data_IF_697310878802
#
_entry.id   IF_697310878802
#
_cell.length_a   1.000
_cell.length_b   1.000
_cell.length_c   1.000
_cell.angle_alpha   90.00
_cell.angle_beta   90.00
_cell.angle_gamma   90.00
#
_symmetry.space_group_name_H-M   'P 1'
#
loop_
_entity.id
_entity.type
_entity.pdbx_description
1 polymer ?
#
# COMPACT_ATOMS: atom_id res chain seq x y z
N UNK A 1 38.17 -46.90 37.80
CA UNK A 1 37.59 -46.56 36.11
C UNK A 1 36.29 -45.86 35.66
N UNK A 2 36.22 -45.23 35.48
CA UNK A 2 34.90 -44.68 34.80
C UNK A 2 33.59 -44.24 35.61
N UNK A 3 33.69 -43.13 35.54
CA UNK A 3 32.28 -42.43 36.17
C UNK A 3 31.57 -42.43 34.63
N UNK A 4 30.15 -42.52 35.00
CA UNK A 4 29.18 -42.47 34.11
C UNK A 4 27.87 -41.35 34.15
N UNK A 5 28.28 -40.22 33.90
CA UNK A 5 27.04 -39.39 34.02
C UNK A 5 26.44 -39.01 32.76
N UNK A 6 25.39 -39.44 32.70
CA UNK A 6 24.32 -39.19 31.98
C UNK A 6 23.60 -37.78 31.99
N UNK A 7 24.11 -36.88 31.38
CA UNK A 7 23.44 -35.58 31.19
C UNK A 7 22.40 -35.49 30.41
N UNK A 8 21.41 -35.55 30.88
CA UNK A 8 20.01 -35.42 30.25
C UNK A 8 19.88 -34.18 29.72
N UNK A 9 19.99 -33.95 28.25
CA UNK A 9 19.85 -32.68 27.68
C UNK A 9 18.08 -32.69 28.12
N UNK A 10 17.88 -31.67 28.51
CA UNK A 10 16.43 -30.60 28.16
C UNK A 10 16.33 -30.05 26.84
N UNK A 11 15.59 -30.39 26.08
CA UNK A 11 15.81 -29.81 24.82
C UNK A 11 14.53 -28.58 25.54
N UNK A 12 14.64 -27.18 25.54
CA UNK A 12 13.80 -26.20 25.83
C UNK A 12 13.30 -26.21 24.39
N UNK A 13 12.07 -26.45 23.96
CA UNK A 13 10.78 -26.53 23.53
C UNK A 13 10.16 -24.85 23.51
N UNK A 14 10.72 -23.95 23.10
CA UNK A 14 10.00 -22.64 23.28
C UNK A 14 8.72 -22.59 22.10
N UNK A 15 7.80 -22.88 22.47
CA UNK A 15 6.50 -22.41 21.94
C UNK A 15 6.39 -21.05 21.99
N UNK A 16 7.00 -20.59 20.84
CA UNK A 16 6.22 -19.31 20.68
C UNK A 16 5.25 -19.34 20.32
N UNK A 17 3.66 -18.89 20.92
CA UNK A 17 2.74 -18.66 21.15
C UNK A 17 2.13 -17.30 20.40
N UNK A 18 2.08 -17.45 19.28
CA UNK A 18 1.99 -16.08 18.36
C UNK A 18 0.37 -15.57 18.84
N UNK A 19 0.24 -15.11 19.51
CA UNK A 19 -1.15 -14.58 20.03
C UNK A 19 -1.61 -13.80 18.53
N UNK A 20 -2.31 -14.15 17.93
CA UNK A 20 -3.42 -13.65 17.73
C UNK A 20 -4.12 -12.53 18.52
N UNK A 21 -3.28 -11.60 18.25
CA UNK A 21 -4.03 -10.10 18.74
C UNK A 21 -4.96 -9.60 17.87
N UNK A 22 -6.30 -9.77 18.60
CA UNK A 22 -7.37 -9.41 18.30
C UNK A 22 -7.57 -7.83 18.45
N UNK A 23 -7.08 -7.11 17.07
CA UNK A 23 -7.25 -5.89 16.75
C UNK A 23 -8.90 -6.23 15.89
N UNK A 24 -9.93 -4.83 15.91
CA UNK A 24 -10.58 -5.07 15.26
C UNK A 24 -10.68 -3.74 14.76
N UNK A 25 -11.39 -3.37 13.17
CA UNK A 25 -11.73 -2.23 12.50
C UNK A 25 -13.13 -1.72 13.39
N UNK A 26 -13.21 -1.15 14.20
CA UNK A 26 -14.26 0.22 15.01
C UNK A 26 -14.92 0.79 14.02
N UNK A 27 -14.74 1.90 13.35
CA UNK A 27 -14.94 2.35 12.32
C UNK A 27 -14.78 2.98 11.52
N UNK A 28 -15.44 3.98 10.51
CA UNK A 28 -14.93 4.16 8.92
C UNK A 28 -14.96 5.78 8.87
N UNK A 29 -14.21 6.65 8.88
CA UNK A 29 -15.27 7.91 9.16
C UNK A 29 -14.50 8.70 7.26
N UNK A 30 -15.26 9.76 6.39
CA UNK A 30 -15.01 9.86 5.10
C UNK A 30 -14.91 11.53 5.11
N UNK A 31 -14.22 12.02 5.34
CA UNK A 31 -13.61 13.38 4.94
C UNK A 31 -13.48 14.02 3.41
N UNK A 32 -14.51 15.04 3.33
CA UNK A 32 -14.15 15.63 2.30
C UNK A 32 -12.71 16.53 2.43
N UNK A 33 -11.88 16.74 1.68
CA UNK A 33 -10.74 17.41 1.47
C UNK A 33 -10.81 18.72 0.22
N UNK A 34 -9.77 19.93 0.34
CA UNK A 34 -9.68 21.14 -0.90
C UNK A 34 -9.22 20.10 -2.33
N UNK A 35 -9.56 20.54 -3.40
CA UNK A 35 -8.94 19.76 -4.46
C UNK A 35 -9.43 18.59 -4.72
N UNK A 36 -10.66 18.15 -4.48
CA UNK A 36 -11.20 17.00 -4.66
C UNK A 36 -10.30 16.02 -3.61
N UNK A 37 -9.70 16.26 -3.03
CA UNK A 37 -8.92 15.42 -2.20
C UNK A 37 -10.28 14.68 -1.61
N UNK A 38 -10.33 13.38 -1.11
CA UNK A 38 -11.25 12.73 -0.32
C UNK A 38 -9.95 12.21 0.91
N UNK A 39 -10.07 12.01 2.23
CA UNK A 39 -10.03 11.66 3.82
C UNK A 39 -10.61 10.83 4.00
N UNK A 40 -10.40 9.05 4.09
CA UNK A 40 -10.80 8.13 5.03
C UNK A 40 -9.99 7.65 6.46
N UNK A 41 -10.54 7.61 7.06
CA UNK A 41 -10.14 7.21 8.88
C UNK A 41 -10.70 5.86 9.05
N UNK A 42 -9.88 4.56 8.75
CA UNK A 42 -10.34 3.78 9.20
C UNK A 42 -9.36 3.44 10.70
N UNK A 43 -10.22 3.73 11.95
CA UNK A 43 -10.43 3.24 13.44
C UNK A 43 -10.24 2.28 13.85
N UNK A 44 -9.20 1.94 14.35
CA UNK A 44 -9.19 0.15 14.98
C UNK A 44 -9.13 0.51 16.74
N UNK A 45 -9.24 -0.92 17.21
CA UNK A 45 -9.25 -1.13 18.56
C UNK A 45 -7.68 -0.92 19.27
N UNK A 46 -6.79 -1.53 18.79
CA UNK A 46 -5.61 -1.76 19.15
C UNK A 46 -4.71 -0.81 17.76
N UNK A 47 -3.25 -0.22 18.15
CA UNK A 47 -2.49 0.65 17.11
C UNK A 47 -2.40 -0.59 15.58
N UNK A 48 -2.04 -0.50 14.70
CA UNK A 48 -1.80 -1.34 13.41
C UNK A 48 -0.01 -1.90 13.64
N UNK A 49 0.21 -2.81 13.75
CA UNK A 49 1.17 -3.52 13.76
C UNK A 49 2.10 -3.27 12.53
N UNK A 50 1.51 -3.28 11.48
CA UNK A 50 1.90 -2.92 10.14
C UNK A 50 1.06 -2.22 9.43
N UNK A 51 1.59 -2.07 8.37
CA UNK A 51 1.03 -0.89 7.29
C UNK A 51 0.32 -2.31 6.05
N UNK A 52 -1.07 -1.83 5.94
CA UNK A 52 -2.12 -2.45 4.94
C UNK A 52 -1.04 -2.96 3.93
N UNK A 53 -1.76 -4.45 3.17
CA UNK A 53 -1.08 -4.48 1.76
C UNK A 53 -2.04 -3.45 1.10
N UNK A 54 -1.53 -2.82 -0.40
CA UNK A 54 -2.77 -2.32 -1.12
C UNK A 54 -2.16 -2.44 -2.21
N UNK A 55 -3.43 -2.25 -3.43
CA UNK A 55 -3.55 -2.13 -4.52
C UNK A 55 -4.11 -2.03 -5.88
N UNK A 56 -4.02 -1.38 -6.55
CA UNK A 56 -5.03 -0.69 -7.64
C UNK A 56 -5.35 -1.41 -8.73
N UNK A 57 -6.67 -1.59 -8.98
CA UNK A 57 -6.75 -2.51 -10.23
C UNK A 57 -7.31 -1.44 -11.60
N UNK A 58 -7.26 -1.43 -12.94
CA UNK A 58 -8.15 -0.43 -13.67
C UNK A 58 -9.28 -0.06 -14.37
N UNK A 59 -9.84 -1.32 -14.72
CA UNK A 59 -10.62 -1.88 -15.17
C UNK A 59 -11.38 -2.76 -14.43
N UNK A 60 -12.42 -2.50 -13.95
CA UNK A 60 -12.99 -1.10 -13.07
C UNK A 60 -11.67 -0.50 -12.28
N UNK A 61 -11.51 0.68 -12.27
CA UNK A 61 -11.13 1.55 -10.99
C UNK A 61 -10.90 1.19 -10.10
N UNK A 62 -10.62 0.10 -9.08
CA UNK A 62 -10.59 0.39 -7.86
C UNK A 62 -9.18 0.29 -7.03
N UNK A 63 -9.57 0.77 -5.82
CA UNK A 63 -8.26 0.24 -4.81
C UNK A 63 -8.47 0.01 -3.43
N UNK A 64 -7.89 -1.44 -3.23
CA UNK A 64 -7.86 -2.27 -2.37
C UNK A 64 -7.30 -2.54 -1.24
N UNK A 65 -7.40 -2.31 -0.19
CA UNK A 65 -6.41 -1.99 1.17
C UNK A 65 -7.11 -3.87 2.20
N UNK A 66 -5.71 -4.59 2.60
CA UNK A 66 -5.92 -5.27 3.30
C UNK A 66 -5.39 -5.37 4.71
N UNK A 67 -6.02 -5.48 5.57
CA UNK A 67 -5.68 -5.56 6.89
C UNK A 67 -5.30 -6.43 7.47
N UNK A 68 -4.54 -7.21 7.81
CA UNK A 68 -4.25 -8.60 8.33
C UNK A 68 -4.11 -8.51 9.61
N UNK A 69 -4.32 -9.97 10.42
CA UNK A 69 -5.34 -9.83 11.90
C UNK A 69 -5.89 -9.09 12.65
N UNK A 70 -7.15 -8.89 11.85
CA UNK A 70 -7.76 -7.19 12.32
C UNK A 70 -9.20 -8.64 11.79
N UNK A 71 -10.26 -8.31 13.06
CA UNK A 71 -11.78 -8.82 12.93
C UNK A 71 -12.34 -7.43 12.28
N UNK A 72 -13.63 -7.78 11.64
CA UNK A 72 -14.91 -6.70 11.60
C UNK A 72 -15.84 -5.90 12.63
N UNK A 73 -15.61 -5.39 13.07
CA UNK A 73 -16.29 -4.91 14.02
C UNK A 73 -17.23 -3.78 14.07
N UNK A 74 -17.52 -3.40 12.55
CA UNK A 74 -17.66 -2.06 11.80
C UNK A 74 -19.90 -2.59 12.15
N UNK A 75 -20.48 -1.59 12.27
CA UNK A 75 -21.83 -1.74 12.29
C UNK A 75 -22.08 -1.85 10.70
N UNK A 76 -23.39 -2.74 10.44
CA UNK A 76 -23.69 -3.15 9.03
C UNK A 76 -23.80 -1.56 8.28
N UNK A 77 -24.07 -0.50 8.32
CA UNK A 77 -24.57 0.47 7.86
C UNK A 77 -22.87 1.25 7.29
N UNK A 78 -22.03 0.64 7.83
CA UNK A 78 -20.45 1.09 7.48
C UNK A 78 -20.19 0.31 6.82
N UNK A 79 -20.58 -0.62 6.60
CA UNK A 79 -19.32 -2.13 5.71
C UNK A 79 -19.35 -1.16 4.48
N UNK A 80 -20.71 -1.15 3.75
CA UNK A 80 -20.77 -0.84 2.08
C UNK A 80 -21.51 1.00 2.84
N UNK A 81 -20.98 1.40 1.74
CA UNK A 81 -21.78 3.22 1.97
C UNK A 81 -21.37 3.38 0.76
N UNK A 82 -22.59 4.16 -0.17
CA UNK A 82 -22.15 5.20 -1.33
C UNK A 82 -22.23 6.74 -0.80
N UNK A 83 -20.51 7.43 -1.37
CA UNK A 83 -20.11 8.55 -0.99
C UNK A 83 -20.44 9.34 -1.58
N UNK A 84 -19.83 9.13 -3.26
CA UNK A 84 -20.20 10.70 -4.41
C UNK A 84 -19.05 11.40 -4.04
N UNK A 85 -17.97 11.18 -3.38
CA UNK A 85 -17.03 12.73 -3.26
C UNK A 85 -15.88 12.12 -4.13
N UNK A 86 -15.19 13.51 -4.58
CA UNK A 86 -14.20 13.51 -5.35
C UNK A 86 -14.23 12.22 -6.73
N UNK A 87 -12.88 11.46 -6.43
CA UNK A 87 -13.12 9.87 -7.26
C UNK A 87 -13.61 8.77 -6.30
N UNK A 88 -13.97 9.14 -5.52
CA UNK A 88 -14.34 7.58 -4.87
C UNK A 88 -16.03 7.99 -4.79
N UNK A 89 -16.74 6.71 -5.33
CA UNK A 89 -18.07 6.51 -5.75
C UNK A 89 -18.33 5.57 -4.20
N UNK A 90 -18.46 4.65 -4.15
CA UNK A 90 -18.61 3.65 -3.10
C UNK A 90 -17.23 2.97 -2.07
N UNK A 91 -17.82 2.80 -1.16
CA UNK A 91 -16.34 1.70 -0.57
C UNK A 91 -17.36 0.56 0.01
N UNK A 92 -16.77 -0.88 0.33
CA UNK A 92 -17.39 -2.12 0.62
C UNK A 92 -16.12 -2.37 1.65
N UNK A 93 -16.60 -3.06 2.57
CA UNK A 93 -15.49 -3.38 3.46
C UNK A 93 -15.84 -4.66 4.18
N UNK A 94 -14.64 -5.78 4.03
CA UNK A 94 -15.41 -7.27 4.18
C UNK A 94 -14.23 -7.94 4.99
N UNK A 95 -14.82 -9.07 5.64
CA UNK A 95 -13.97 -9.75 6.17
C UNK A 95 -13.78 -10.96 5.41
N UNK A 96 -12.52 -11.50 5.28
CA UNK A 96 -12.12 -12.63 4.72
C UNK A 96 -10.93 -13.33 5.54
N UNK A 97 -11.13 -14.67 5.81
CA UNK A 97 -10.65 -15.53 6.74
C UNK A 97 -9.38 -14.03 8.13
N UNK A 98 -8.46 -14.17 7.66
CA UNK A 98 -7.78 -13.08 9.06
C UNK A 98 -7.46 -12.38 8.95
N UNK A 99 -8.74 -11.31 7.78
CA UNK A 99 -7.86 -10.10 7.49
C UNK A 99 -9.40 -9.30 7.16
N UNK A 100 -9.41 -7.79 7.24
CA UNK A 100 -10.51 -6.77 6.58
C UNK A 100 -9.81 -6.48 5.18
N UNK A 101 -10.60 -6.62 4.11
CA UNK A 101 -10.27 -6.13 2.93
C UNK A 101 -11.53 -4.90 3.08
N UNK A 102 -11.16 -4.08 2.48
CA UNK A 102 -11.54 -2.58 1.99
C UNK A 102 -11.22 -2.11 0.74
N UNK A 103 -12.29 -2.29 -0.28
CA UNK A 103 -12.48 -2.22 -1.59
C UNK A 103 -13.10 -0.55 -1.79
N UNK A 104 -12.36 0.24 -2.30
CA UNK A 104 -12.78 1.28 -2.77
C UNK A 104 -13.26 1.30 -4.25
N UNK A 105 -14.20 1.89 -4.61
CA UNK A 105 -14.56 1.87 -6.11
C UNK A 105 -14.28 3.26 -6.61
N UNK A 106 -13.85 3.75 -8.02
CA UNK A 106 -13.11 5.07 -8.25
C UNK A 106 -13.75 5.27 -9.29
N UNK A 107 -14.03 6.57 -9.38
CA UNK A 107 -14.24 7.11 -11.05
C UNK A 107 -13.17 6.78 -11.72
N UNK A 108 -12.18 6.87 -11.69
CA UNK A 108 -10.62 6.83 -12.28
C UNK A 108 -9.54 6.33 -11.49
N UNK A 109 -8.55 6.28 -11.86
CA UNK A 109 -7.18 6.10 -11.28
C UNK A 109 -6.42 7.12 -10.41
N UNK A 110 -6.25 7.24 -9.23
CA UNK A 110 -5.84 8.35 -8.99
C UNK A 110 -4.84 8.13 -7.75
N UNK A 111 -3.74 8.88 -7.33
CA UNK A 111 -2.62 8.58 -6.45
C UNK A 111 -3.38 8.55 -5.29
N UNK A 112 -2.72 8.20 -4.17
CA UNK A 112 -3.52 8.13 -2.75
C UNK A 112 -1.70 7.83 -1.54
N UNK A 113 -2.11 8.52 -0.79
CA UNK A 113 -1.01 8.05 0.26
C UNK A 113 -2.09 7.70 1.62
N UNK A 114 -1.10 6.75 2.71
CA UNK A 114 -1.83 6.62 3.35
C UNK A 114 -0.49 6.34 4.96
N UNK A 115 -1.36 6.46 5.67
CA UNK A 115 -0.49 6.30 7.08
C UNK A 115 -1.19 6.17 8.36
N UNK A 116 -0.61 5.52 9.44
CA UNK A 116 -0.63 4.98 10.84
C UNK A 116 -0.53 6.18 11.55
N UNK A 117 -1.50 6.78 12.20
CA UNK A 117 -1.36 7.33 13.91
C UNK A 117 -1.95 6.74 14.76
N UNK A 118 -1.71 6.14 15.69
CA UNK A 118 -1.97 5.16 16.63
C UNK A 118 -3.00 4.38 16.75
N UNK A 119 -4.20 4.83 16.64
CA UNK A 119 -5.39 2.97 16.28
C UNK A 119 -5.92 3.64 14.82
N UNK A 120 -5.43 4.64 14.61
CA UNK A 120 -5.87 5.54 12.98
C UNK A 120 -5.50 5.03 11.95
N UNK A 121 -5.77 4.31 10.62
CA UNK A 121 -5.26 4.53 9.74
C UNK A 121 -6.26 5.74 8.66
N UNK A 122 -5.15 6.54 8.11
CA UNK A 122 -5.45 7.92 7.35
C UNK A 122 -4.65 6.94 6.13
N UNK A 123 -5.98 7.62 4.87
CA UNK A 123 -6.01 7.24 3.99
C UNK A 123 -6.45 8.54 2.98
N UNK A 124 -5.80 9.19 2.12
CA UNK A 124 -5.92 10.12 1.47
C UNK A 124 -6.25 10.14 -0.26
N UNK A 125 -6.95 9.78 -0.52
CA UNK A 125 -7.42 9.47 -2.38
C UNK A 125 -7.21 11.51 -2.36
N UNK A 126 -6.86 11.25 -3.70
CA UNK A 126 -6.09 12.51 -4.68
C UNK A 126 -6.98 12.93 -5.64
N UNK A 127 -7.46 14.21 -5.68
CA UNK A 127 -8.35 14.61 -6.74
C UNK A 127 -8.40 14.61 -7.97
N UNK A 128 -8.17 15.91 -8.57
CA UNK A 128 -7.69 15.70 -9.92
C UNK A 128 -6.76 16.68 -10.19
N UNK A 129 -5.33 16.26 -9.78
CA UNK A 129 -4.21 16.73 -10.09
C UNK A 129 -3.83 16.08 -11.15
N UNK A 130 -3.28 16.08 -12.18
CA UNK A 130 -2.95 15.58 -13.78
C UNK A 130 -1.74 14.94 -13.74
N UNK A 131 -0.85 14.79 -12.13
CA UNK A 131 0.69 14.65 -12.36
C UNK A 131 1.11 13.37 -11.69
N UNK A 132 0.09 12.31 -12.20
CA UNK A 132 0.82 10.76 -11.39
C UNK A 132 0.69 10.40 -13.04
N UNK A 133 0.50 10.59 -14.24
CA UNK A 133 0.57 9.90 -15.30
C UNK A 133 0.65 11.08 -16.15
N UNK A 134 2.07 11.65 -16.36
CA UNK A 134 2.28 12.12 -18.10
C UNK A 134 2.30 11.04 -18.50
N UNK A 135 1.62 10.31 -19.51
CA UNK A 135 1.33 9.03 -20.29
C UNK A 135 3.03 9.55 -21.21
N UNK A 136 4.30 8.76 -20.53
CA UNK A 136 5.30 8.64 -20.99
C UNK A 136 5.16 9.11 -22.57
N UNK A 137 5.29 10.01 -22.96
CA UNK A 137 5.63 10.36 -24.17
C UNK A 137 6.50 9.38 -24.91
N UNK A 138 5.80 8.47 -25.29
CA UNK A 138 6.54 7.40 -26.17
C UNK A 138 7.63 8.22 -27.40
N UNK A 139 8.78 8.37 -27.42
CA UNK A 139 9.90 8.69 -28.15
C UNK A 139 9.48 7.78 -28.83
N UNK A 140 9.25 8.27 -29.57
CA UNK A 140 9.08 7.20 -31.43
C UNK A 140 10.58 7.53 -31.77
N UNK A 141 11.75 6.30 -31.26
CA UNK A 141 12.58 6.71 -32.20
C UNK A 141 12.11 6.46 -33.92
N UNK A 142 12.31 7.51 -34.29
CA UNK A 142 12.20 7.33 -35.93
C UNK A 142 13.91 7.64 -36.01
N UNK A 143 13.92 6.40 -37.11
CA UNK A 143 15.53 6.28 -37.86
C UNK A 143 15.54 7.55 -38.59
N UNK A 144 14.88 8.79 -38.23
CA UNK A 144 15.35 10.14 -38.98
C UNK A 144 16.64 10.25 -38.26
N UNK A 145 17.83 11.20 -39.51
CA UNK A 145 19.00 11.88 -38.85
C UNK A 145 17.79 13.00 -38.73
N UNK A 146 18.05 13.24 -36.77
CA UNK A 146 17.82 14.72 -36.68
C UNK A 146 19.10 15.54 -36.82
N UNK A 147 18.92 16.46 -37.54
CA UNK A 147 20.09 17.44 -37.42
C UNK A 147 19.74 18.84 -36.14
N UNK A 148 20.49 18.24 -34.94
CA UNK A 148 20.27 18.82 -33.66
C UNK A 148 21.53 19.98 -33.56
N UNK A 149 21.62 21.21 -32.85
CA UNK A 149 22.47 21.68 -32.99
C UNK A 149 23.76 21.91 -31.77
N UNK A 150 22.70 20.51 -30.83
CA UNK A 150 23.42 20.12 -29.55
C UNK A 150 23.85 18.55 -30.14
N UNK A 151 24.86 17.95 -29.97
CA UNK A 151 25.22 16.20 -30.35
C UNK A 151 25.93 16.18 -29.30
N UNK A 152 25.21 15.07 -28.24
CA UNK A 152 26.37 14.31 -27.11
C UNK A 152 27.36 13.94 -28.01
N UNK A 153 28.29 14.38 -27.71
CA UNK A 153 29.49 13.98 -28.39
C UNK A 153 30.41 12.92 -27.54
N UNK A 154 30.12 12.95 -26.40
CA UNK A 154 31.17 11.72 -25.14
C UNK A 154 29.73 11.74 -23.96
N UNK A 155 29.47 10.58 -23.30
CA UNK A 155 28.79 9.80 -22.42
C UNK A 155 30.02 9.56 -21.33
N UNK A 156 30.28 10.15 -20.35
CA UNK A 156 31.23 9.28 -19.34
C UNK A 156 30.40 8.65 -18.39
N UNK A 157 30.67 7.11 -18.46
CA UNK A 157 30.08 6.43 -17.35
C UNK A 157 31.01 6.66 -16.48
N UNK A 158 31.62 7.26 -15.47
CA UNK A 158 32.36 7.31 -14.55
C UNK A 158 31.65 6.44 -13.20
N UNK A 159 32.04 4.86 -13.43
CA UNK A 159 32.23 4.32 -12.55
C UNK A 159 32.41 3.91 -11.02
N UNK A 160 31.84 4.60 -10.16
CA UNK A 160 32.94 4.66 -8.57
C UNK A 160 33.90 3.49 -8.65
N UNK A 161 33.99 2.15 -9.49
CA UNK A 161 34.54 0.86 -8.70
C UNK A 161 35.67 0.99 -9.65
N UNK A 162 36.79 0.60 -9.23
CA UNK A 162 38.40 0.35 -10.08
C UNK A 162 38.42 -1.42 -11.08
N UNK A 163 37.31 -1.23 -11.82
CA UNK A 163 37.09 -1.95 -13.10
C UNK A 163 35.61 -1.98 -13.60
N UNK A 164 36.33 -0.56 -14.53
CA UNK A 164 35.33 -0.10 -15.80
C UNK A 164 35.88 -0.82 -16.73
N UNK A 165 35.27 -1.87 -17.45
CA UNK A 165 36.03 -2.34 -18.51
C UNK A 165 35.67 -1.19 -19.63
N UNK A 166 36.37 -1.64 -20.87
CA UNK A 166 36.78 -0.93 -22.47
C UNK A 166 35.09 -1.40 -22.77
N UNK A 167 34.25 -0.14 -23.76
CA UNK A 167 34.04 -0.26 -24.89
C UNK A 167 34.58 -0.46 -26.40
#
# INVERSE_FOLDING_TARGET
MRKIVAILLWISASISMAFANDNSLVSVKVFPLPDDRVRLDFQFSQPLKQQPASFITQNPARLVFDFVNTKMSLEPEQRTQKINLGSLNTYNIVAVGDRVRAILDLDRTVAYSGSSAGKVYSLIINGKSSDLFEKNKEVFITNQPVKAKNELKHLDFRGIEKEGGLI
#
